data_IF_261516271870
#
_entry.id   IF_261516271870
#
_cell.length_a   1.000
_cell.length_b   1.000
_cell.length_c   1.000
_cell.angle_alpha   90.00
_cell.angle_beta   90.00
_cell.angle_gamma   90.00
#
_symmetry.space_group_name_H-M   'P 1'
#
loop_
_entity.id
_entity.type
_entity.pdbx_description
1 polymer ?
#
# COMPACT_ATOMS: atom_id res chain seq x y z
N UNK A 1 -11.70 -7.11 -8.32
CA UNK A 1 -12.98 -7.31 -7.83
C UNK A 1 -13.46 -6.19 -6.83
N UNK A 2 -12.15 -5.11 -6.89
CA UNK A 2 -12.56 -3.99 -6.14
C UNK A 2 -13.70 -3.09 -6.64
N UNK A 3 -13.32 -2.67 -7.86
CA UNK A 3 -14.11 -1.67 -9.03
C UNK A 3 -15.63 -2.16 -8.67
N UNK A 4 -16.45 -3.30 -8.43
CA UNK A 4 -17.76 -3.67 -8.24
C UNK A 4 -17.55 -3.90 -6.50
N UNK A 5 -16.80 -3.37 -5.54
CA UNK A 5 -17.51 -2.94 -4.49
C UNK A 5 -18.64 -2.10 -4.04
N UNK A 6 -19.07 -1.93 -3.42
CA UNK A 6 -20.24 -1.02 -3.07
C UNK A 6 -19.78 0.08 -2.08
N UNK A 7 -18.76 -0.32 -2.12
CA UNK A 7 -18.32 0.89 -0.33
C UNK A 7 -16.26 1.03 -1.26
N UNK A 8 -16.12 1.98 -1.55
CA UNK A 8 -14.60 2.45 -2.41
C UNK A 8 -14.27 3.53 -1.03
N UNK A 9 -12.72 3.35 -0.86
CA UNK A 9 -12.05 4.13 -0.81
C UNK A 9 -12.07 5.30 -1.27
N UNK A 10 -11.55 6.51 -0.75
CA UNK A 10 -10.41 7.41 -1.57
C UNK A 10 -8.95 7.35 -2.11
N UNK A 11 -8.40 7.87 -2.71
CA UNK A 11 -6.45 7.91 -2.45
C UNK A 11 -6.58 9.74 -2.33
N UNK A 12 -5.68 9.78 -1.25
CA UNK A 12 -5.39 10.86 -0.84
C UNK A 12 -4.79 12.24 -0.93
N UNK A 13 -4.08 11.88 -2.01
CA UNK A 13 -2.91 12.93 -2.45
C UNK A 13 -4.00 13.94 -3.73
N UNK A 14 -5.16 13.93 -3.91
CA UNK A 14 -5.38 14.98 -4.35
C UNK A 14 -6.84 14.29 -4.29
N UNK A 15 -8.07 15.23 -3.76
CA UNK A 15 -9.34 14.69 -3.72
C UNK A 15 -10.32 16.03 -3.86
N UNK A 16 -10.99 15.79 -5.18
CA UNK A 16 -12.04 16.70 -5.44
C UNK A 16 -13.70 16.33 -5.55
N UNK A 17 -14.37 17.15 -4.51
CA UNK A 17 -15.62 16.88 -4.39
C UNK A 17 -16.62 18.10 -4.47
N UNK A 18 -17.51 17.72 -4.79
CA UNK A 18 -18.64 18.82 -4.84
C UNK A 18 -19.02 19.31 -3.93
N UNK A 19 -18.86 20.21 -3.26
CA UNK A 19 -19.18 21.65 -1.97
C UNK A 19 -20.28 20.86 -1.01
N UNK A 20 -21.52 20.42 -1.94
CA UNK A 20 -23.22 20.10 -1.62
C UNK A 20 -22.67 18.34 -1.13
N UNK A 21 -22.01 17.94 -2.02
CA UNK A 21 -21.94 16.11 -1.53
C UNK A 21 -20.77 15.98 -0.38
N UNK A 22 -19.83 17.25 -0.55
CA UNK A 22 -18.59 17.19 0.78
C UNK A 22 -19.52 17.28 1.97
N UNK A 23 -20.23 18.75 2.00
CA UNK A 23 -21.17 18.58 3.38
C UNK A 23 -22.20 17.76 3.70
N UNK A 24 -22.32 17.47 2.77
CA UNK A 24 -23.86 16.18 3.32
C UNK A 24 -23.07 14.71 4.03
N UNK A 25 -21.90 14.58 3.56
CA UNK A 25 -21.25 13.48 4.97
C UNK A 25 -20.55 14.62 6.28
N UNK A 26 -20.43 15.50 6.20
CA UNK A 26 -20.25 16.04 6.99
C UNK A 26 -18.28 16.23 7.34
N UNK A 27 -18.12 16.18 5.63
CA UNK A 27 -16.49 16.43 5.11
C UNK A 27 -15.48 15.67 6.31
N UNK A 28 -14.43 16.28 5.71
CA UNK A 28 -12.97 15.48 7.25
C UNK A 28 -13.48 15.09 8.63
N UNK A 29 -14.82 16.30 9.03
CA UNK A 29 -15.37 16.43 10.43
C UNK A 29 -15.32 14.94 10.78
N UNK A 30 -16.40 14.33 9.70
CA UNK A 30 -16.83 12.74 10.08
C UNK A 30 -15.52 11.56 9.96
N UNK A 31 -14.74 12.14 9.72
CA UNK A 31 -13.38 11.20 9.94
C UNK A 31 -12.10 11.47 10.67
N UNK A 32 -12.20 12.41 11.19
CA UNK A 32 -11.23 12.94 11.99
C UNK A 32 -10.48 12.48 12.98
N UNK A 33 -11.26 10.85 13.76
CA UNK A 33 -10.29 10.18 14.37
C UNK A 33 -9.59 9.09 13.83
N UNK A 34 -10.03 8.56 12.24
CA UNK A 34 -9.48 7.79 11.65
C UNK A 34 -8.22 7.79 11.12
N UNK A 35 -7.92 6.78 10.95
CA UNK A 35 -6.22 6.74 10.97
C UNK A 35 -5.72 7.12 9.21
N UNK A 36 -6.95 6.43 8.16
CA UNK A 36 -6.88 6.67 7.18
C UNK A 36 -8.24 7.62 6.79
N UNK A 37 -8.28 8.78 6.76
CA UNK A 37 -9.22 9.75 6.28
C UNK A 37 -9.35 9.72 5.05
N UNK A 38 -8.80 9.45 4.16
CA UNK A 38 -9.21 9.41 2.48
C UNK A 38 -9.92 8.17 2.03
N UNK A 39 -9.41 6.76 2.78
CA UNK A 39 -10.19 5.94 2.70
C UNK A 39 -11.33 5.92 3.57
N UNK A 40 -11.64 6.02 4.39
CA UNK A 40 -13.03 6.41 5.47
C UNK A 40 -13.60 7.51 4.70
N UNK A 41 -13.02 8.99 3.92
CA UNK A 41 -14.07 9.28 3.48
C UNK A 41 -14.78 9.21 2.31
N UNK A 42 -13.98 7.79 1.59
CA UNK A 42 -14.59 7.40 0.70
C UNK A 42 -15.73 6.62 1.08
N UNK A 43 -15.40 5.68 2.07
CA UNK A 43 -16.38 4.81 2.11
C UNK A 43 -17.76 5.43 2.66
N UNK A 44 -17.29 6.74 3.29
CA UNK A 44 -18.76 7.91 3.73
C UNK A 44 -19.16 8.27 2.10
N UNK A 45 -18.75 8.12 1.75
CA UNK A 45 -19.37 8.84 0.31
C UNK A 45 -20.10 8.10 -0.45
N UNK A 46 -19.57 6.64 -0.71
CA UNK A 46 -20.38 5.48 -0.84
C UNK A 46 -21.46 5.17 -0.24
N UNK A 47 -21.15 5.06 1.36
CA UNK A 47 -22.52 4.50 2.01
C UNK A 47 -23.68 5.64 2.06
N UNK A 48 -23.23 6.89 1.23
CA UNK A 48 -23.97 8.00 1.17
C UNK A 48 -24.65 8.18 -0.14
N UNK A 49 -24.59 6.90 -0.96
CA UNK A 49 -24.88 7.21 -2.38
C UNK A 49 -24.49 7.96 -3.22
N UNK A 50 -23.12 8.63 -2.69
CA UNK A 50 -22.21 9.33 -3.47
C UNK A 50 -21.18 8.80 -4.43
N UNK A 51 -21.12 8.61 -5.72
CA UNK A 51 -20.66 7.81 -6.53
C UNK A 51 -18.70 8.21 -6.11
N UNK A 52 -17.78 7.33 -5.91
CA UNK A 52 -16.46 7.18 -5.56
C UNK A 52 -15.65 7.13 -7.14
N UNK A 53 -14.81 7.74 -7.34
CA UNK A 53 -14.01 7.26 -8.84
C UNK A 53 -12.83 7.57 -8.36
N UNK A 54 -11.69 6.41 -8.51
CA UNK A 54 -9.93 6.63 -8.33
C UNK A 54 -9.15 7.06 -9.27
N UNK A 55 -8.51 7.91 -9.85
CA UNK A 55 -7.60 7.75 -11.26
C UNK A 55 -6.07 7.66 -10.38
N UNK A 56 -5.21 7.28 -11.54
CA UNK A 56 -3.79 7.64 -11.17
C UNK A 56 -3.55 8.42 -12.03
N UNK A 57 -3.73 9.90 -11.75
CA UNK A 57 -3.75 10.81 -11.87
C UNK A 57 -2.06 11.21 -12.60
N UNK A 58 -1.74 9.98 -13.37
CA UNK A 58 -0.31 9.78 -14.54
C UNK A 58 -0.63 11.37 -15.44
N UNK A 59 0.74 11.93 -14.87
CA UNK A 59 1.09 13.61 -15.36
C UNK A 59 0.26 14.60 -15.02
N UNK A 60 -0.48 14.17 -13.91
CA UNK A 60 -1.79 15.16 -13.97
C UNK A 60 -1.36 15.64 -12.25
N UNK A 61 -0.86 15.26 -11.66
CA UNK A 61 -0.88 15.14 -10.34
C UNK A 61 0.60 14.85 -10.11
N UNK A 62 1.54 15.77 -9.28
CA UNK A 62 2.63 15.36 -9.07
C UNK A 62 2.36 15.57 -7.50
N UNK A 63 2.80 15.24 -5.99
CA UNK A 63 3.49 15.13 -5.08
C UNK A 63 4.58 14.25 -4.47
N UNK A 64 4.79 14.96 -3.33
CA UNK A 64 6.14 14.18 -2.47
C UNK A 64 5.38 13.51 -1.00
N UNK A 65 5.64 12.15 -1.56
CA UNK A 65 4.42 11.31 -0.23
C UNK A 65 5.20 11.26 1.12
N UNK A 66 6.88 11.42 1.02
CA UNK A 66 8.07 11.24 2.21
C UNK A 66 8.73 11.95 2.31
N UNK A 67 8.36 13.37 2.39
CA UNK A 67 9.65 14.63 2.57
C UNK A 67 10.72 14.11 3.71
N UNK A 68 10.46 13.93 4.62
CA UNK A 68 11.77 13.33 5.73
C UNK A 68 12.52 12.34 5.79
N UNK A 69 12.33 11.50 4.25
CA UNK A 69 13.29 10.43 3.88
C UNK A 69 13.00 9.33 4.31
N UNK A 70 13.80 8.21 4.60
CA UNK A 70 13.66 7.01 4.76
C UNK A 70 12.66 6.90 6.30
N UNK A 71 13.11 7.60 7.32
CA UNK A 71 12.08 7.48 8.54
C UNK A 71 10.56 7.74 7.72
N UNK A 72 10.23 8.99 7.48
CA UNK A 72 8.82 9.14 7.61
C UNK A 72 8.42 8.09 6.15
N UNK A 73 9.24 7.44 5.14
CA UNK A 73 8.41 6.30 4.77
C UNK A 73 8.69 5.29 5.35
N UNK A 74 9.70 5.03 6.30
CA UNK A 74 8.74 3.72 7.08
C UNK A 74 7.44 3.95 7.95
N UNK A 75 7.76 5.43 8.95
CA UNK A 75 6.53 5.83 9.28
C UNK A 75 4.78 5.57 8.12
N UNK A 76 5.23 6.07 7.14
CA UNK A 76 3.99 6.27 6.23
C UNK A 76 3.51 4.44 5.70
N UNK A 77 4.39 3.83 5.33
CA UNK A 77 4.36 2.53 5.03
C UNK A 77 3.63 1.36 6.17
N UNK A 78 4.38 1.71 7.65
CA UNK A 78 3.71 1.42 8.80
C UNK A 78 1.97 1.49 9.03
N UNK A 79 1.53 2.95 8.57
CA UNK A 79 0.00 3.38 8.64
C UNK A 79 -0.54 2.81 7.70
N UNK A 80 -0.34 2.69 6.39
CA UNK A 80 -1.17 2.09 5.69
C UNK A 80 -1.27 0.68 5.71
N UNK A 81 -0.18 -0.10 5.75
CA UNK A 81 -0.84 -1.43 6.86
C UNK A 81 -1.57 -1.83 7.27
N UNK A 82 -1.95 -0.49 8.03
CA UNK A 82 -3.17 -1.35 9.60
C UNK A 82 -4.42 -1.33 9.22
N UNK A 83 -5.12 -0.68 8.18
CA UNK A 83 -5.75 0.24 7.68
C UNK A 83 -6.28 -0.37 5.93
N UNK A 84 -5.26 -0.79 5.45
CA UNK A 84 -5.38 -1.05 3.79
C UNK A 84 -5.86 -2.32 3.95
N UNK A 85 -5.70 -3.53 5.26
CA UNK A 85 -6.06 -4.63 4.80
C UNK A 85 -7.71 -4.69 5.32
N UNK A 86 -8.19 -3.62 6.35
CA UNK A 86 -9.44 -3.78 6.58
C UNK A 86 -10.44 -3.19 5.52
N UNK A 87 -9.75 -2.21 4.66
CA UNK A 87 -10.43 -1.88 3.69
C UNK A 87 -10.59 -2.17 2.06
N UNK A 88 -9.98 -3.38 2.07
CA UNK A 88 -10.19 -4.32 1.00
C UNK A 88 -10.77 -6.11 1.31
N UNK A 89 -10.90 -6.30 0.11
CA UNK A 89 -11.86 -7.81 0.25
C UNK A 89 -10.74 -8.94 0.17
N UNK A 90 -11.52 -9.70 1.43
CA UNK A 90 -10.26 -10.96 1.61
C UNK A 90 -9.93 -11.34 0.24
N UNK A 91 -10.41 -11.83 -0.59
CA UNK A 91 -9.93 -12.32 -1.70
C UNK A 91 -8.69 -11.70 -2.36
N UNK A 92 -9.32 -10.62 -2.65
CA UNK A 92 -7.74 -9.73 -2.99
C UNK A 92 -6.72 -9.13 -2.34
N UNK A 93 -6.81 -9.61 -0.78
CA UNK A 93 -6.09 -9.57 0.11
C UNK A 93 -5.05 -11.28 -0.41
N UNK A 94 -5.74 -12.01 -0.42
CA UNK A 94 -5.13 -13.10 -0.88
C UNK A 94 -4.52 -13.33 -1.77
N UNK A 95 -4.71 -13.26 -3.01
CA UNK A 95 -4.25 -12.78 -4.42
C UNK A 95 -2.92 -12.13 -4.18
N UNK A 96 -2.91 -10.75 -3.54
CA UNK A 96 -1.54 -10.01 -3.24
C UNK A 96 -1.13 -10.76 -2.34
N UNK A 97 -1.29 -11.10 -1.08
CA UNK A 97 -0.11 -12.14 -0.30
C UNK A 97 0.33 -13.31 -1.24
N UNK A 98 -0.36 -14.24 -2.00
CA UNK A 98 0.51 -14.68 -2.85
C UNK A 98 1.37 -14.28 -4.02
N UNK A 99 1.01 -13.35 -4.31
CA UNK A 99 2.06 -13.06 -5.50
C UNK A 99 3.04 -12.63 -4.84
N UNK A 100 3.23 -11.72 -3.58
CA UNK A 100 4.05 -11.11 -2.61
C UNK A 100 5.14 -12.04 -2.06
N UNK A 101 4.00 -13.50 -1.64
CA UNK A 101 5.12 -14.58 -1.11
C UNK A 101 5.50 -15.45 -2.56
N UNK A 102 5.08 -15.23 -3.81
CA UNK A 102 5.74 -15.68 -4.91
C UNK A 102 7.20 -14.80 -5.10
N UNK A 103 7.33 -13.58 -4.95
CA UNK A 103 7.69 -12.60 -5.54
C UNK A 103 9.12 -12.57 -4.99
N UNK A 104 8.94 -12.69 -3.51
CA UNK A 104 9.97 -12.73 -2.22
C UNK A 104 10.96 -14.07 -2.37
N UNK A 105 9.74 -15.30 -2.51
CA UNK A 105 10.24 -16.50 -2.38
C UNK A 105 11.61 -16.98 -4.04
N UNK A 106 11.05 -16.24 -4.91
CA UNK A 106 11.85 -16.18 -6.07
C UNK A 106 13.19 -15.28 -6.22
N UNK A 107 13.11 -13.99 -5.40
CA UNK A 107 13.86 -13.06 -5.08
C UNK A 107 15.42 -14.06 -4.29
N UNK A 108 14.58 -14.65 -3.14
CA UNK A 108 15.80 -14.95 -2.04
C UNK A 108 16.22 -16.21 -2.91
N UNK A 109 15.63 -17.04 -3.06
CA UNK A 109 16.40 -18.46 -3.70
C UNK A 109 17.07 -18.51 -4.99
N UNK A 110 16.53 -17.84 -6.11
CA UNK A 110 17.44 -17.74 -7.26
C UNK A 110 18.98 -18.04 -7.06
N UNK A 111 19.20 -17.26 -5.95
CA UNK A 111 20.99 -16.97 -6.35
C UNK A 111 21.71 -18.73 -5.90
N UNK A 112 20.85 -18.82 -4.87
CA UNK A 112 20.96 -19.97 -3.93
C UNK A 112 21.20 -21.56 -5.42
N UNK A 113 19.82 -21.72 -5.31
CA UNK A 113 19.43 -22.46 -6.77
C UNK A 113 20.75 -22.09 -7.77
N UNK A 114 20.66 -20.87 -8.27
CA UNK A 114 21.90 -20.80 -8.91
C UNK A 114 23.29 -21.70 -9.06
N UNK A 115 23.52 -20.91 -7.58
CA UNK A 115 25.09 -21.25 -7.41
C UNK A 115 25.11 -22.85 -7.21
N UNK A 116 23.95 -23.48 -6.54
CA UNK A 116 24.40 -24.69 -6.10
C UNK A 116 24.30 -25.55 -7.38
N UNK A 117 23.70 -25.34 -8.20
CA UNK A 117 23.44 -25.62 -9.77
C UNK A 117 22.66 -26.80 -10.21
N UNK A 118 21.23 -26.32 -9.24
CA UNK A 118 20.36 -27.45 -9.06
C UNK A 118 19.12 -27.85 -10.33
N UNK A 119 18.73 -28.63 -10.30
CA UNK A 119 18.21 -28.58 -11.45
C UNK A 119 16.76 -27.80 -12.02
N UNK A 120 16.41 -27.23 -10.89
CA UNK A 120 15.58 -26.15 -10.95
C UNK A 120 15.95 -24.37 -11.35
N UNK A 121 17.19 -24.39 -11.49
CA UNK A 121 17.52 -23.16 -12.12
C UNK A 121 17.40 -22.03 -13.04
N UNK A 122 16.90 -23.06 -14.07
CA UNK A 122 16.52 -22.74 -15.01
C UNK A 122 15.26 -22.07 -14.87
N UNK A 123 14.19 -22.29 -14.43
CA UNK A 123 12.78 -22.19 -13.63
C UNK A 123 12.94 -21.20 -12.91
N UNK A 124 13.76 -20.74 -12.15
CA UNK A 124 13.55 -19.77 -11.08
C UNK A 124 14.88 -18.63 -12.20
N UNK A 125 15.33 -18.94 -12.66
CA UNK A 125 15.49 -17.71 -13.27
C UNK A 125 14.37 -16.93 -14.00
N UNK A 126 14.18 -17.76 -15.23
CA UNK A 126 12.85 -17.40 -15.83
C UNK A 126 12.19 -16.99 -15.17
N UNK A 127 11.44 -17.27 -13.85
CA UNK A 127 10.33 -16.82 -12.89
C UNK A 127 11.21 -15.50 -12.81
N UNK A 128 12.27 -15.19 -11.76
CA UNK A 128 12.99 -13.67 -11.22
C UNK A 128 12.81 -13.13 -12.74
N UNK A 129 12.74 -13.03 -14.02
CA UNK A 129 13.07 -12.07 -14.90
C UNK A 129 11.59 -11.83 -15.64
N UNK A 130 10.50 -12.01 -15.45
CA UNK A 130 9.59 -12.41 -15.42
C UNK A 130 8.74 -11.60 -14.28
N UNK A 131 9.14 -11.70 -13.15
CA UNK A 131 8.83 -10.61 -11.75
C UNK A 131 9.64 -9.48 -12.37
N UNK A 132 11.02 -9.17 -12.80
CA UNK A 132 11.71 -7.98 -12.92
C UNK A 132 11.03 -7.29 -14.09
N UNK A 133 10.71 -7.65 -15.12
CA UNK A 133 10.14 -6.89 -16.32
C UNK A 133 8.41 -6.70 -15.44
N UNK A 134 7.88 -7.29 -14.84
CA UNK A 134 6.47 -7.12 -13.98
C UNK A 134 6.91 -5.63 -12.87
N UNK A 135 7.90 -5.28 -12.58
CA UNK A 135 8.50 -4.80 -11.69
C UNK A 135 8.21 -3.42 -12.39
N UNK A 136 9.26 -3.40 -13.47
CA UNK A 136 9.63 -2.23 -14.35
C UNK A 136 8.27 -2.12 -15.04
N UNK A 137 7.25 -2.67 -15.72
CA UNK A 137 6.05 -2.32 -16.01
C UNK A 137 5.30 -1.16 -14.91
N UNK A 138 4.74 -2.04 -13.18
CA UNK A 138 4.24 -1.38 -12.47
C UNK A 138 4.61 -0.10 -11.80
N UNK A 139 6.40 -0.37 -12.03
CA UNK A 139 7.10 1.72 -11.54
C UNK A 139 7.00 2.41 -12.55
N UNK A 140 6.38 2.58 -13.25
CA UNK A 140 5.33 2.92 -14.52
C UNK A 140 4.59 3.78 -14.03
N UNK A 141 3.55 3.40 -13.13
CA UNK A 141 2.66 3.98 -12.78
C UNK A 141 2.14 4.33 -11.29
N UNK A 142 3.43 3.92 -10.56
CA UNK A 142 3.48 4.07 -8.97
C UNK A 142 4.25 5.92 -8.58
N UNK A 143 5.04 5.61 -10.03
CA UNK A 143 5.59 7.20 -9.52
C UNK A 143 6.90 7.18 -10.37
N UNK A 144 7.70 7.86 -10.14
CA UNK A 144 8.60 8.80 -10.65
C UNK A 144 9.67 8.31 -10.00
N UNK A 145 10.52 7.21 -10.48
CA UNK A 145 11.60 6.31 -9.64
C UNK A 145 12.66 6.20 -10.82
N UNK A 146 14.28 6.66 -10.00
CA UNK A 146 15.22 6.69 -10.81
C UNK A 146 15.22 4.80 -11.12
N UNK A 147 16.15 4.50 -12.30
CA UNK A 147 15.91 3.57 -13.36
C UNK A 147 17.06 2.54 -12.13
N UNK A 148 17.57 3.22 -11.06
CA UNK A 148 18.10 2.67 -10.02
C UNK A 148 17.59 1.43 -9.45
N UNK A 149 16.24 2.03 -8.93
CA UNK A 149 15.20 1.40 -7.89
C UNK A 149 14.74 -0.03 -8.52
N UNK A 150 14.01 0.14 -10.41
CA UNK A 150 13.79 -1.32 -10.26
C UNK A 150 14.91 -2.18 -10.62
N UNK A 151 15.92 -1.16 -11.19
CA UNK A 151 17.40 -2.70 -10.81
C UNK A 151 17.31 -3.42 -10.04
N UNK A 152 17.57 -2.69 -8.90
CA UNK A 152 17.86 -2.99 -7.41
C UNK A 152 16.56 -3.24 -6.65
N UNK A 153 15.75 -3.89 -7.35
CA UNK A 153 14.29 -4.31 -6.74
C UNK A 153 14.62 -5.08 -5.59
N UNK A 154 15.25 -6.01 -5.78
CA UNK A 154 15.95 -7.14 -4.41
C UNK A 154 16.08 -6.39 -3.29
N UNK A 155 16.38 -4.99 -2.97
CA UNK A 155 16.86 -4.58 -1.55
C UNK A 155 15.23 -3.77 -1.77
N UNK A 156 14.92 -3.19 -2.82
CA UNK A 156 13.26 -2.81 -2.19
C UNK A 156 12.20 -3.81 -2.29
N UNK A 157 12.22 -4.88 -2.12
CA UNK A 157 11.91 -6.58 -1.45
C UNK A 157 12.05 -6.61 -0.34
N UNK A 158 13.21 -6.30 -0.03
CA UNK A 158 13.76 -6.06 1.46
C UNK A 158 13.74 -5.49 2.47
N UNK A 159 13.64 -4.23 1.58
CA UNK A 159 12.51 -3.00 2.78
C UNK A 159 11.49 -3.20 3.21
N UNK A 160 10.96 -4.13 1.86
CA UNK A 160 9.33 -4.27 1.68
C UNK A 160 9.15 -5.17 2.89
N UNK A 161 9.82 -6.45 3.02
CA UNK A 161 9.89 -7.42 4.24
C UNK A 161 10.05 -7.08 5.55
N UNK A 162 11.14 -5.63 5.39
CA UNK A 162 11.35 -5.36 6.40
C UNK A 162 10.28 -4.57 7.33
N UNK A 163 9.73 -3.35 6.00
CA UNK A 163 8.67 -2.42 6.73
C UNK A 163 7.47 -3.70 6.97
N UNK A 164 6.84 -4.83 6.04
CA UNK A 164 5.71 -5.54 6.57
C UNK A 164 6.18 -6.33 8.08
N UNK A 165 7.22 -6.23 7.98
CA UNK A 165 7.69 -7.12 10.01
C UNK A 165 7.55 -5.94 10.84
N UNK A 166 8.05 -5.02 10.82
CA UNK A 166 7.84 -3.77 11.52
C UNK A 166 6.58 -3.25 11.76
N UNK A 167 5.71 -3.53 10.76
CA UNK A 167 4.76 -2.44 10.87
C UNK A 167 3.44 -4.04 11.49
N UNK A 168 4.10 -5.33 11.41
CA UNK A 168 3.46 -6.51 11.90
C UNK A 168 3.57 -6.42 13.34
N UNK A 169 5.00 -6.04 14.16
CA UNK A 169 5.36 -6.19 15.62
C UNK A 169 4.77 -4.85 15.94
N UNK A 170 4.89 -3.33 15.10
CA UNK A 170 4.34 -2.25 16.31
C UNK A 170 2.49 -2.59 16.43
N UNK A 171 2.05 -3.74 15.42
CA UNK A 171 0.58 -3.44 15.66
C UNK A 171 0.16 -4.65 16.55
N UNK A 172 0.56 -5.78 16.30
CA UNK A 172 0.14 -6.86 17.40
C UNK A 172 0.80 -6.50 18.89
N UNK A 173 2.23 -6.10 18.75
CA UNK A 173 2.95 -5.96 20.04
C UNK A 173 2.81 -4.37 20.50
N UNK A 174 3.03 -3.76 19.74
CA UNK A 174 3.29 -2.74 20.71
C UNK A 174 1.69 -1.69 20.53
N UNK A 175 1.37 -1.93 19.60
CA UNK A 175 -0.39 -1.26 19.94
C UNK A 175 -0.46 0.35 19.39
N UNK A 176 0.57 0.62 18.74
CA UNK A 176 0.80 2.05 18.09
C UNK A 176 1.84 1.86 16.77
N UNK A 177 1.86 3.06 16.46
CA UNK A 177 2.43 3.31 14.77
C UNK A 177 2.75 4.79 15.01
N UNK A 178 4.53 4.80 15.18
CA UNK A 178 4.90 6.62 15.23
C UNK A 178 4.21 7.37 13.96
N UNK A 179 3.61 8.29 13.69
CA UNK A 179 3.32 9.00 12.77
C UNK A 179 3.45 10.75 12.64
N UNK A 180 4.50 11.49 12.34
CA UNK A 180 4.87 12.93 11.96
C UNK A 180 4.84 13.21 13.86
N UNK A 181 5.35 12.33 14.40
CA UNK A 181 5.96 12.98 15.67
C UNK A 181 4.41 12.41 16.84
N UNK A 182 3.33 11.82 16.70
CA UNK A 182 1.93 11.33 17.32
C UNK A 182 2.06 9.66 17.25
N UNK A 183 1.94 9.18 18.34
CA UNK A 183 1.54 7.42 18.37
C UNK A 183 -0.04 7.57 17.71
N UNK A 184 -0.30 6.56 17.15
CA UNK A 184 -1.46 6.70 16.26
C UNK A 184 -1.71 4.89 16.69
N UNK A 185 -2.65 4.75 17.38
CA UNK A 185 -3.22 3.40 17.99
C UNK A 185 -3.66 2.76 17.10
N UNK A 186 -3.61 1.26 17.20
CA UNK A 186 -4.57 0.73 16.09
C UNK A 186 -5.66 -0.24 16.48
N UNK A 187 -6.98 0.78 16.65
CA UNK A 187 -8.42 0.36 17.05
C UNK A 187 -9.12 1.56 17.48
N UNK A 188 -8.85 2.55 17.17
CA UNK A 188 -9.69 3.64 17.29
C UNK A 188 -11.47 3.85 16.98
N UNK A 189 -11.81 2.75 17.55
CA UNK A 189 -12.98 2.27 16.89
C UNK A 189 -14.24 1.45 17.91
N UNK A 190 -13.40 1.73 19.04
CA UNK A 190 -14.15 0.89 20.17
C UNK A 190 -13.67 1.59 21.35
N UNK A 191 -15.05 2.25 21.70
CA UNK A 191 -14.86 3.36 23.03
C UNK A 191 -15.27 4.74 22.89
N UNK A 192 -15.83 5.39 22.24
CA UNK A 192 -16.88 6.48 22.80
C UNK A 192 -18.07 5.82 22.78
#
# INVERSE_FOLDING_TARGET
FERKSNTQGLYGSCIVAVRSDYRKINGHSSVRSEIMDDLSLGKRFSESGIPVNNFLGTDQVSYRMYPGGLRSEIEGFGKSAVSGMKAMRHSTICLVAMWVVGFVTIEILTPFVLILNHSLARWFLISYLIYTVQIFYFVKYTGNYKVFIPVFHGLSSLFMVYIMLYSHYRLKIVGSIPWKGRQVHAGGGQNQ
#
